data_IF_445057504491
#
_entry.id   IF_445057504491
#
_cell.length_a   1.000
_cell.length_b   1.000
_cell.length_c   1.000
_cell.angle_alpha   90.00
_cell.angle_beta   90.00
_cell.angle_gamma   90.00
#
_symmetry.space_group_name_H-M   'P 1'
#
loop_
_entity.id
_entity.type
_entity.pdbx_description
1 polymer ?
#
# COMPACT_ATOMS: atom_id res chain seq x y z
N UNK A 1 13.95 -9.29 16.92
CA UNK A 1 12.75 -10.16 17.35
C UNK A 1 12.77 -9.14 18.17
N UNK A 2 13.22 -8.84 19.16
CA UNK A 2 13.00 -8.33 20.15
C UNK A 2 12.41 -6.97 20.31
N UNK A 3 12.32 -6.31 19.33
CA UNK A 3 12.18 -4.82 18.99
C UNK A 3 9.91 -5.61 18.53
N UNK A 4 9.74 -6.16 17.68
CA UNK A 4 8.24 -6.49 17.64
C UNK A 4 7.88 -7.38 18.75
N UNK A 5 8.10 -8.10 19.28
CA UNK A 5 7.68 -8.56 20.62
C UNK A 5 7.20 -7.40 21.37
N UNK A 6 8.58 -6.24 21.76
CA UNK A 6 8.30 -5.14 22.31
C UNK A 6 6.82 -4.26 22.18
N UNK A 7 7.21 -4.01 20.94
CA UNK A 7 5.67 -3.45 20.19
C UNK A 7 4.22 -3.82 20.56
N UNK A 8 3.93 -5.01 20.50
CA UNK A 8 3.03 -5.71 20.59
C UNK A 8 2.45 -6.07 22.56
N UNK A 9 3.57 -6.27 23.31
CA UNK A 9 3.67 -6.26 24.34
C UNK A 9 2.58 -5.13 24.66
N UNK A 10 3.34 -3.77 24.29
CA UNK A 10 2.59 -2.30 24.59
C UNK A 10 1.60 -1.87 24.08
N UNK A 11 0.87 -2.85 23.11
CA UNK A 11 -0.71 -2.71 22.10
C UNK A 11 -1.37 -3.49 23.12
N UNK A 12 -1.09 -4.85 23.60
CA UNK A 12 -1.74 -5.77 24.18
C UNK A 12 -2.07 -5.17 25.68
N UNK A 13 -0.49 -4.14 26.53
CA UNK A 13 -1.13 -3.67 27.80
C UNK A 13 -2.02 -2.33 27.38
N UNK A 14 -2.23 -1.63 26.54
CA UNK A 14 -2.79 -0.23 26.23
C UNK A 14 -4.36 -0.87 26.15
N UNK A 15 -4.45 -1.95 25.71
CA UNK A 15 -5.98 -2.65 25.31
C UNK A 15 -6.38 -2.89 26.35
N UNK A 16 -5.43 -3.34 27.36
CA UNK A 16 -5.88 -4.50 28.38
C UNK A 16 -6.42 -2.88 29.47
N UNK A 17 -5.44 -2.02 29.45
CA UNK A 17 -6.07 -0.51 30.32
C UNK A 17 -6.87 0.10 30.04
N UNK A 18 -7.17 0.09 28.21
CA UNK A 18 -8.71 0.74 27.45
C UNK A 18 -9.55 0.24 28.58
N UNK A 19 -9.29 -1.57 27.91
CA UNK A 19 -10.81 -2.43 29.16
C UNK A 19 -10.83 -2.04 30.36
N UNK A 20 -9.73 -1.87 31.03
CA UNK A 20 -10.46 -1.52 32.49
C UNK A 20 -10.49 0.14 32.95
N UNK A 21 -10.11 0.96 32.59
CA UNK A 21 -10.32 2.29 32.54
C UNK A 21 -12.12 2.55 31.76
N UNK A 22 -12.17 1.76 30.91
CA UNK A 22 -13.19 2.33 29.91
C UNK A 22 -14.16 1.36 30.27
N UNK A 23 -14.61 1.11 31.59
CA UNK A 23 -15.66 0.59 32.55
C UNK A 23 -16.14 1.48 32.73
N UNK A 24 -15.48 2.87 33.28
CA UNK A 24 -16.26 4.29 33.73
C UNK A 24 -16.74 4.87 32.02
N UNK A 25 -16.40 4.84 31.09
CA UNK A 25 -16.78 5.86 29.80
C UNK A 25 -18.39 5.33 29.24
N UNK A 26 -18.99 6.36 29.81
CA UNK A 26 -20.72 5.63 28.77
C UNK A 26 -20.72 5.17 27.70
N UNK A 27 -21.60 4.21 27.43
CA UNK A 27 -21.65 4.05 25.58
C UNK A 27 -22.04 4.84 24.91
N UNK A 28 -22.96 6.27 25.22
CA UNK A 28 -22.67 7.56 24.86
C UNK A 28 -21.91 8.51 23.79
N UNK A 29 -20.37 8.50 24.90
CA UNK A 29 -19.66 8.68 24.23
C UNK A 29 -18.62 8.07 23.75
N UNK A 30 -18.81 6.56 23.55
CA UNK A 30 -17.74 5.91 22.76
C UNK A 30 -18.52 5.75 21.09
N UNK A 31 -20.13 6.30 21.20
CA UNK A 31 -20.34 6.10 19.93
C UNK A 31 -19.83 7.10 18.91
N UNK A 32 -19.91 8.07 19.15
CA UNK A 32 -18.73 9.25 17.95
C UNK A 32 -17.55 8.45 17.80
N UNK A 33 -16.98 8.23 18.62
CA UNK A 33 -15.91 7.45 18.05
C UNK A 33 -16.16 6.35 16.96
N UNK A 34 -16.54 5.36 17.42
CA UNK A 34 -16.96 4.20 16.41
C UNK A 34 -17.39 4.71 14.98
N UNK A 35 -18.19 5.59 15.28
CA UNK A 35 -18.42 6.39 14.04
C UNK A 35 -17.56 7.13 12.91
N UNK A 36 -16.39 7.86 14.08
CA UNK A 36 -15.31 8.30 13.43
C UNK A 36 -14.42 6.98 12.99
N UNK A 37 -14.51 6.22 13.15
CA UNK A 37 -13.94 5.13 12.74
C UNK A 37 -14.14 4.16 11.43
N UNK A 38 -15.45 3.93 11.68
CA UNK A 38 -16.17 4.13 10.22
C UNK A 38 -16.30 4.31 9.25
N UNK A 39 -15.80 5.96 9.32
CA UNK A 39 -15.85 6.79 8.45
C UNK A 39 -14.11 6.62 7.60
N UNK A 40 -13.08 6.55 8.78
CA UNK A 40 -12.21 6.43 8.33
C UNK A 40 -11.73 5.32 7.61
N UNK A 41 -12.25 4.10 7.99
CA UNK A 41 -12.20 2.84 7.41
C UNK A 41 -12.94 3.31 6.02
N UNK A 42 -13.53 3.54 5.64
CA UNK A 42 -14.50 4.11 4.60
C UNK A 42 -13.84 4.82 3.80
N UNK A 43 -13.03 6.20 3.75
CA UNK A 43 -11.97 6.87 3.41
C UNK A 43 -10.72 5.85 2.35
N UNK A 44 -10.22 4.67 3.62
CA UNK A 44 -9.00 4.26 3.57
C UNK A 44 -9.24 3.25 2.33
N UNK A 45 -10.51 2.47 2.24
CA UNK A 45 -10.83 1.54 1.75
C UNK A 45 -11.60 1.98 0.05
N UNK A 46 -11.80 3.26 -0.41
CA UNK A 46 -12.30 4.25 -1.11
C UNK A 46 -11.14 4.52 -2.00
N UNK A 47 -9.84 5.02 -1.02
CA UNK A 47 -8.41 5.79 -2.02
C UNK A 47 -8.29 4.67 -2.19
N UNK A 48 -7.48 3.34 -1.25
CA UNK A 48 -7.19 2.43 -1.90
C UNK A 48 -7.21 1.64 -2.96
N UNK A 49 -8.79 1.79 -2.98
CA UNK A 49 -9.28 0.56 -3.69
C UNK A 49 -9.06 1.85 -5.18
N UNK A 50 -9.58 2.83 -5.05
CA UNK A 50 -9.27 3.87 -6.60
C UNK A 50 -7.55 3.44 -7.35
N UNK A 51 -6.77 3.73 -6.30
CA UNK A 51 -5.04 3.68 -6.35
C UNK A 51 -4.50 2.10 -6.83
N UNK A 52 -5.58 1.10 -6.59
CA UNK A 52 -5.54 -0.26 -7.34
C UNK A 52 -5.92 -0.22 -8.50
N UNK A 53 -7.40 0.25 -8.68
CA UNK A 53 -7.32 0.11 -10.47
C UNK A 53 -6.60 1.17 -11.33
N UNK A 54 -5.77 2.31 -10.61
CA UNK A 54 -5.82 3.12 -11.65
C UNK A 54 -3.72 2.09 -11.51
N UNK A 55 -3.30 1.72 -10.85
CA UNK A 55 -1.51 1.81 -10.33
C UNK A 55 -1.25 -0.20 -11.24
N UNK A 56 -2.56 -1.06 -11.05
CA UNK A 56 -2.91 -2.25 -11.44
C UNK A 56 -3.50 -2.81 -12.66
N UNK A 57 -3.50 -2.07 -13.19
CA UNK A 57 -4.67 -2.57 -14.53
C UNK A 57 -3.99 -3.90 -15.16
N UNK A 58 -2.81 -4.08 -15.21
CA UNK A 58 -2.56 -4.97 -15.94
C UNK A 58 -2.01 -6.31 -15.41
N UNK A 59 -2.35 -6.21 -14.16
CA UNK A 59 -2.68 -7.99 -13.56
C UNK A 59 -3.84 -8.11 -13.17
N UNK A 60 -4.77 -7.20 -12.87
CA UNK A 60 -6.12 -7.81 -13.01
C UNK A 60 -6.91 -8.22 -14.15
N UNK A 61 -6.24 -7.54 -15.62
CA UNK A 61 -6.76 -8.89 -16.49
C UNK A 61 -5.53 -9.74 -17.38
N UNK A 62 -4.94 -10.34 -16.52
CA UNK A 62 -4.64 -11.27 -16.77
C UNK A 62 -4.50 -12.40 -15.71
N UNK A 63 -5.58 -11.99 -14.66
CA UNK A 63 -5.82 -13.25 -13.78
C UNK A 63 -7.66 -13.32 -14.27
N UNK A 64 -8.03 -12.43 -14.77
CA UNK A 64 -9.12 -13.01 -15.75
C UNK A 64 -9.32 -13.32 -16.93
N UNK A 65 -7.60 -13.89 -17.69
CA UNK A 65 -7.54 -14.37 -19.08
C UNK A 65 -6.92 -15.96 -18.40
N UNK A 66 -6.48 -15.99 -17.62
CA UNK A 66 -6.07 -17.45 -17.43
C UNK A 66 -6.18 -17.66 -16.14
N UNK A 67 -6.97 -18.51 -15.33
CA UNK A 67 -7.11 -18.68 -14.20
C UNK A 67 -5.91 -20.10 -14.12
N UNK A 68 -5.61 -20.96 -15.14
CA UNK A 68 -4.82 -22.02 -14.39
C UNK A 68 -3.43 -21.78 -14.89
N UNK A 69 -2.44 -20.66 -14.69
CA UNK A 69 -1.93 -20.34 -14.82
C UNK A 69 -0.97 -19.37 -13.48
N UNK A 70 -1.84 -19.24 -12.51
CA UNK A 70 -2.03 -18.37 -11.55
C UNK A 70 -1.02 -19.12 -10.63
N UNK A 71 -0.11 -20.53 -10.46
CA UNK A 71 0.81 -21.14 -9.22
C UNK A 71 1.66 -20.80 -9.61
N UNK A 72 2.64 -20.31 -10.45
CA UNK A 72 4.43 -20.40 -10.83
C UNK A 72 4.86 -19.04 -10.83
N UNK A 73 4.20 -18.22 -10.74
CA UNK A 73 5.09 -16.10 -11.01
C UNK A 73 5.05 -16.24 -9.59
N UNK A 74 6.08 -16.35 -8.84
CA UNK A 74 6.26 -15.27 -7.81
C UNK A 74 5.45 -14.28 -7.35
N UNK A 75 4.65 -14.79 -6.37
CA UNK A 75 3.83 -14.95 -5.53
C UNK A 75 3.79 -13.71 -4.18
N UNK A 76 5.02 -13.75 -4.06
CA UNK A 76 5.82 -13.30 -2.70
C UNK A 76 5.66 -11.98 -2.53
N UNK A 77 5.45 -10.98 -3.43
CA UNK A 77 5.41 -9.22 -3.34
C UNK A 77 4.20 -8.76 -3.40
N UNK A 78 2.79 -9.62 -4.21
CA UNK A 78 1.33 -9.21 -4.60
C UNK A 78 0.50 -9.36 -3.06
N UNK A 79 0.48 -10.00 -2.68
CA UNK A 79 -0.21 -9.95 -1.24
C UNK A 79 0.48 -8.97 -0.58
N UNK A 80 1.33 -8.34 -0.14
CA UNK A 80 1.25 -7.01 0.52
C UNK A 80 0.86 -6.22 0.41
N UNK A 81 0.36 -6.13 -1.28
CA UNK A 81 -0.13 -4.79 -1.14
C UNK A 81 -1.68 -4.59 -0.73
N UNK A 82 -2.76 -6.11 -1.33
CA UNK A 82 -3.76 -6.54 -0.81
C UNK A 82 -4.17 -5.98 0.57
N UNK A 83 -3.27 -6.52 1.56
CA UNK A 83 -3.32 -6.47 2.70
C UNK A 83 -4.47 -5.34 3.55
N UNK A 84 -3.65 -4.12 3.34
CA UNK A 84 -3.83 -2.90 3.86
C UNK A 84 -5.64 -2.94 3.24
N UNK A 85 -5.84 -3.60 1.77
CA UNK A 85 -7.36 -3.62 1.88
C UNK A 85 -8.08 -3.85 2.73
N UNK A 86 -7.99 -5.29 3.13
CA UNK A 86 -8.40 -6.80 3.15
C UNK A 86 -8.90 -6.17 4.74
N UNK A 87 -7.91 -5.43 5.24
CA UNK A 87 -7.43 -5.03 6.48
C UNK A 87 -8.51 -3.80 7.30
N UNK A 88 -8.97 -3.18 6.19
CA UNK A 88 -9.84 -1.87 6.36
C UNK A 88 -11.11 -2.42 6.53
N UNK A 89 -11.30 -3.27 5.12
CA UNK A 89 -12.52 -3.75 4.86
C UNK A 89 -13.24 -5.15 6.23
N UNK A 90 -12.47 -5.74 6.69
CA UNK A 90 -12.29 -6.36 7.83
C UNK A 90 -12.99 -5.40 9.15
N UNK A 91 -12.25 -4.61 9.51
CA UNK A 91 -12.80 -3.33 10.04
C UNK A 91 -14.11 -2.74 9.87
N UNK A 92 -13.97 -2.20 8.81
CA UNK A 92 -15.82 -1.99 8.29
C UNK A 92 -16.98 -2.72 8.91
N UNK A 93 -16.57 -3.74 8.20
CA UNK A 93 -17.69 -5.02 8.80
C UNK A 93 -17.72 -5.03 9.68
N UNK A 94 -16.65 -5.35 10.89
CA UNK A 94 -16.62 -5.64 12.16
C UNK A 94 -17.43 -4.35 13.20
N UNK A 95 -17.44 -3.20 12.36
CA UNK A 95 -17.84 -1.46 13.03
C UNK A 95 -19.59 -1.77 12.61
N UNK A 96 -19.40 -2.58 11.55
CA UNK A 96 -21.06 -2.27 10.85
C UNK A 96 -21.61 -3.58 11.84
N UNK A 97 -21.65 -4.64 11.69
CA UNK A 97 -21.87 -5.57 13.01
C UNK A 97 -22.16 -4.76 14.04
N UNK A 98 -21.16 -4.26 14.89
CA UNK A 98 -21.27 -3.67 16.07
C UNK A 98 -22.38 -2.51 16.36
N UNK A 99 -22.47 -1.76 14.96
CA UNK A 99 -23.44 -0.68 14.99
C UNK A 99 -25.17 -1.19 15.37
N UNK A 100 -24.87 -2.39 13.80
CA UNK A 100 -26.34 -2.97 14.10
C UNK A 100 -26.68 -4.06 15.41
N UNK A 101 -25.56 -4.42 16.21
CA UNK A 101 -26.04 -5.15 17.58
C UNK A 101 -26.55 -4.17 18.86
N UNK A 102 -25.76 -3.24 18.25
CA UNK A 102 -25.79 -2.14 19.76
C UNK A 102 -27.05 -1.86 20.26
N UNK A 103 -27.91 -1.47 19.22
CA UNK A 103 -29.27 -1.04 19.49
C UNK A 103 -29.95 -2.38 19.92
N UNK A 104 -29.99 -3.52 19.44
CA UNK A 104 -30.49 -4.68 19.42
C UNK A 104 -30.04 -5.17 21.27
N UNK A 105 -29.07 -4.81 21.36
CA UNK A 105 -28.58 -5.31 23.00
C UNK A 105 -28.79 -4.47 24.11
N UNK A 106 -29.32 -2.88 23.47
CA UNK A 106 -29.83 -2.03 24.44
C UNK A 106 -31.32 -2.44 24.61
N UNK A 107 -32.49 -2.97 23.97
CA UNK A 107 -33.38 -3.52 23.75
C UNK A 107 -33.51 -4.35 24.69
N UNK A 108 -32.62 -5.37 24.84
CA UNK A 108 -33.25 -7.02 25.92
C UNK A 108 -31.92 -6.52 27.09
N UNK A 109 -32.43 -6.91 28.42
CA UNK A 109 -31.59 -7.42 29.58
C UNK A 109 -30.90 -7.91 29.30
N UNK A 110 -29.32 -7.55 29.04
CA UNK A 110 -27.98 -8.66 29.38
C UNK A 110 -28.05 -9.38 30.68
N UNK A 111 -28.30 -10.65 31.00
CA UNK A 111 -27.63 -10.89 32.18
C UNK A 111 -26.10 -10.87 32.85
N UNK A 112 -25.52 -9.81 32.08
CA UNK A 112 -24.24 -9.29 32.44
C UNK A 112 -23.97 -7.86 32.65
N UNK A 113 -22.91 -7.52 33.57
CA UNK A 113 -23.04 -6.17 34.35
C UNK A 113 -22.77 -5.77 33.13
N UNK A 114 -23.26 -4.10 33.02
CA UNK A 114 -23.57 -2.95 32.04
C UNK A 114 -21.77 -2.90 31.92
N UNK A 115 -21.17 -2.41 33.05
CA UNK A 115 -20.08 -1.99 32.97
C UNK A 115 -18.41 -2.64 32.45
N UNK A 116 -19.28 -4.01 32.69
CA UNK A 116 -18.26 -5.22 31.83
C UNK A 116 -18.21 -4.91 30.08
N UNK A 117 -19.52 -4.51 29.61
CA UNK A 117 -19.92 -4.70 28.17
C UNK A 117 -19.28 -3.51 27.95
N UNK A 118 -19.55 -2.55 28.59
CA UNK A 118 -18.77 -0.69 28.10
C UNK A 118 -17.50 -0.88 28.02
N UNK A 119 -16.66 -1.79 29.10
CA UNK A 119 -14.79 -2.21 29.20
C UNK A 119 -14.82 -2.62 27.86
N UNK A 120 -15.55 -3.88 27.75
CA UNK A 120 -14.98 -4.46 26.44
C UNK A 120 -15.29 -3.97 25.01
N UNK A 121 -16.51 -3.04 25.36
CA UNK A 121 -16.67 -2.56 23.56
C UNK A 121 -15.30 -1.17 23.36
N UNK A 122 -15.25 -0.44 24.95
CA UNK A 122 -13.80 0.51 24.48
C UNK A 122 -12.70 0.06 24.46
N UNK A 123 -12.76 -0.90 24.92
CA UNK A 123 -11.09 -1.64 24.20
C UNK A 123 -11.02 -2.36 22.89
N UNK A 124 -11.91 -3.17 22.24
CA UNK A 124 -12.62 -3.51 20.95
C UNK A 124 -12.24 -2.01 20.48
N UNK A 125 -12.35 -0.92 20.69
CA UNK A 125 -12.76 0.36 19.84
C UNK A 125 -10.64 0.70 19.57
N UNK A 126 -9.99 0.89 21.19
CA UNK A 126 -8.78 0.77 21.24
C UNK A 126 -8.29 0.31 20.06
N UNK A 127 -8.74 -1.69 20.42
CA UNK A 127 -7.99 -2.32 19.37
C UNK A 127 -7.80 -2.34 17.92
N UNK A 128 -9.53 -1.57 17.50
CA UNK A 128 -9.33 -1.58 16.00
C UNK A 128 -9.07 0.21 16.02
N UNK A 129 -8.88 1.09 16.53
CA UNK A 129 -7.86 2.20 16.12
C UNK A 129 -6.33 2.17 15.79
N UNK A 130 -5.70 1.50 16.36
CA UNK A 130 -4.76 0.92 16.93
C UNK A 130 -4.18 0.17 15.37
N UNK A 131 -5.00 -1.15 14.99
CA UNK A 131 -5.28 -1.39 13.63
C UNK A 131 -5.57 -0.68 12.71
N UNK A 132 -6.19 0.36 12.45
CA UNK A 132 -6.93 1.07 11.73
C UNK A 132 -5.37 2.28 11.05
N UNK A 133 -4.54 2.90 12.40
CA UNK A 133 -3.27 3.18 12.68
C UNK A 133 -2.31 2.57 11.45
N UNK A 134 -2.08 1.22 12.21
CA UNK A 134 -1.25 0.45 11.55
C UNK A 134 -1.74 0.41 10.06
N UNK A 135 -2.62 -0.32 9.56
CA UNK A 135 -3.42 -0.14 7.94
C UNK A 135 -3.21 1.33 7.57
N UNK A 136 -3.51 2.55 7.97
CA UNK A 136 -2.81 3.69 7.49
C UNK A 136 -1.34 3.55 7.10
N UNK A 137 -0.86 3.34 8.26
CA UNK A 137 0.77 3.50 7.45
C UNK A 137 1.42 2.55 6.63
N UNK A 138 1.01 1.33 6.44
CA UNK A 138 0.89 0.15 5.48
C UNK A 138 0.19 0.65 4.57
N UNK A 139 -0.22 1.66 4.49
CA UNK A 139 -0.81 2.12 2.90
C UNK A 139 -0.09 3.38 2.49
N UNK A 140 0.78 3.87 3.01
CA UNK A 140 1.57 4.90 2.76
C UNK A 140 2.60 3.97 2.06
N UNK A 141 2.95 2.78 2.02
CA UNK A 141 4.15 2.44 1.45
C UNK A 141 4.00 2.09 -0.04
N UNK A 142 2.99 1.28 -0.83
CA UNK A 142 2.58 1.74 -2.05
C UNK A 142 2.95 3.08 -2.65
N UNK A 143 2.65 4.16 -2.07
CA UNK A 143 2.87 5.73 -1.76
C UNK A 143 3.84 6.28 -2.21
N UNK A 144 4.88 5.65 -1.81
CA UNK A 144 6.40 5.81 -1.77
C UNK A 144 7.41 4.78 -2.31
N UNK A 145 6.60 3.28 -2.89
CA UNK A 145 6.96 3.39 -3.82
C UNK A 145 7.17 3.58 -5.20
N UNK A 146 5.78 3.77 -5.47
CA UNK A 146 5.30 4.62 -7.18
C UNK A 146 6.10 6.55 -6.90
N UNK A 147 6.49 6.91 -5.94
CA UNK A 147 7.76 7.93 -5.60
C UNK A 147 9.08 7.85 -6.20
N UNK A 148 9.34 6.47 -5.70
CA UNK A 148 10.85 6.29 -6.08
C UNK A 148 11.26 5.42 -7.18
N UNK A 149 9.84 4.98 -7.60
CA UNK A 149 9.97 4.23 -9.34
C UNK A 149 10.60 5.88 -10.20
N UNK A 150 9.52 6.71 -9.68
CA UNK A 150 9.09 7.58 -10.83
C UNK A 150 10.72 8.47 -10.47
N UNK A 151 11.31 8.99 -9.64
CA UNK A 151 12.46 9.35 -9.37
C UNK A 151 13.53 8.90 -9.88
N UNK A 152 13.83 7.18 -9.93
CA UNK A 152 14.90 6.57 -11.13
C UNK A 152 14.55 6.85 -11.89
N UNK A 153 13.11 6.90 -12.83
CA UNK A 153 13.12 6.94 -14.29
C UNK A 153 13.33 8.16 -14.88
N UNK A 154 13.51 9.54 -13.96
CA UNK A 154 14.05 10.95 -14.09
C UNK A 154 15.11 10.97 -14.20
N UNK A 155 16.14 9.96 -13.25
CA UNK A 155 17.46 9.93 -13.34
C UNK A 155 17.92 9.29 -14.38
N UNK A 156 17.41 8.35 -14.80
CA UNK A 156 17.98 7.66 -16.21
C UNK A 156 17.21 8.68 -17.44
N UNK A 157 16.69 9.39 -17.50
CA UNK A 157 16.21 10.06 -18.53
C UNK A 157 17.29 10.68 -18.16
N UNK A 158 17.88 11.49 -17.42
CA UNK A 158 18.65 12.54 -17.27
C UNK A 158 20.03 12.72 -17.23
N UNK A 159 19.98 10.98 -16.97
CA UNK A 159 21.61 10.56 -17.66
C UNK A 159 21.71 10.80 -19.23
N UNK A 160 20.56 9.71 -19.62
CA UNK A 160 20.51 9.49 -21.17
C UNK A 160 20.63 11.35 -22.20
N UNK A 161 19.85 12.20 -21.43
CA UNK A 161 19.64 13.02 -22.33
C UNK A 161 21.30 14.42 -22.13
N UNK A 162 21.80 13.91 -20.62
CA UNK A 162 22.97 14.53 -20.64
C UNK A 162 24.32 13.89 -21.50
N UNK A 163 24.26 12.49 -21.83
CA UNK A 163 24.70 11.32 -23.03
C UNK A 163 24.52 12.53 -24.32
N UNK A 164 23.46 12.73 -24.37
CA UNK A 164 22.99 13.03 -25.77
C UNK A 164 23.94 14.64 -25.96
N UNK A 165 23.89 14.70 -25.27
CA UNK A 165 23.99 16.56 -25.39
C UNK A 165 25.27 16.45 -25.38
N UNK A 166 26.22 16.03 -24.42
CA UNK A 166 27.56 15.96 -24.68
C UNK A 166 28.27 15.23 -25.92
N UNK A 167 27.34 14.45 -26.42
CA UNK A 167 28.27 13.51 -27.92
C UNK A 167 27.96 14.55 -28.82
N UNK A 168 26.74 15.60 -28.87
CA UNK A 168 26.14 16.58 -30.00
C UNK A 168 27.22 17.40 -29.62
N UNK A 169 27.70 18.19 -28.29
CA UNK A 169 29.21 19.06 -28.32
C UNK A 169 30.37 18.14 -28.85
N UNK A 170 30.87 17.33 -28.56
CA UNK A 170 31.44 16.95 -29.20
C UNK A 170 31.77 16.64 -30.91
N UNK A 171 30.42 16.33 -30.85
CA UNK A 171 30.39 16.57 -32.73
C UNK A 171 30.54 18.15 -33.26
N UNK A 172 29.95 18.95 -32.61
CA UNK A 172 30.17 20.59 -32.96
C UNK A 172 31.62 20.67 -32.39
N UNK A 173 32.30 20.53 -31.68
CA UNK A 173 33.87 20.59 -31.96
C UNK A 173 34.61 20.14 -32.95
N UNK A 174 34.29 18.98 -33.06
CA UNK A 174 35.16 17.96 -34.59
C UNK A 174 34.79 18.44 -35.91
N UNK A 175 33.24 19.27 -36.01
CA UNK A 175 33.45 19.69 -37.04
C UNK A 175 33.80 21.34 -37.06
N UNK A 176 34.23 21.93 -36.10
CA UNK A 176 34.35 22.79 -36.08
C UNK A 176 36.20 23.24 -35.79
N UNK A 177 36.76 22.42 -35.66
CA UNK A 177 38.51 21.54 -35.43
C UNK A 177 38.40 21.26 -37.15
N UNK A 178 37.57 21.47 -37.76
CA UNK A 178 38.67 20.59 -39.24
C UNK A 178 37.18 20.35 -40.25
N UNK A 179 37.43 21.17 -41.14
CA UNK A 179 36.86 20.51 -42.22
C UNK A 179 37.87 19.95 -43.18
N UNK A 180 38.36 18.57 -42.50
CA UNK A 180 39.31 17.64 -43.31
C UNK A 180 38.60 16.41 -43.13
N UNK A 181 38.24 15.86 -44.81
CA UNK A 181 38.23 14.71 -45.20
C UNK A 181 37.58 13.26 -44.05
N UNK A 182 36.65 12.34 -44.46
CA UNK A 182 36.46 11.61 -43.79
C UNK A 182 36.81 10.52 -44.26
N UNK A 183 37.83 9.65 -43.16
CA UNK A 183 38.02 8.52 -43.74
C UNK A 183 36.61 7.16 -44.40
N UNK A 184 37.24 7.11 -45.63
CA UNK A 184 36.36 5.72 -46.25
C UNK A 184 36.59 4.69 -45.75
N UNK A 185 35.83 3.59 -45.19
CA UNK A 185 35.70 2.51 -44.42
C UNK A 185 36.18 1.57 -45.42
N UNK A 186 37.41 0.64 -45.58
CA UNK A 186 37.53 -0.09 -46.64
C UNK A 186 36.68 -1.03 -46.88
N UNK A 187 35.72 -1.19 -48.29
CA UNK A 187 34.94 -2.57 -48.27
C UNK A 187 35.41 -3.53 -48.36
N UNK A 188 34.69 -4.56 -47.81
CA UNK A 188 35.95 -6.38 -47.51
C UNK A 188 35.11 -6.98 -48.88
N UNK A 189 36.29 -7.34 -49.58
CA UNK A 189 36.38 -8.04 -50.61
C UNK A 189 36.03 -9.79 -50.13
N UNK A 190 35.10 -9.94 -51.08
CA UNK A 190 34.33 -11.30 -50.74
C UNK A 190 35.11 -12.09 -52.23
N UNK A 191 35.74 -13.26 -51.70
CA UNK A 191 36.39 -14.17 -53.00
C UNK A 191 35.40 -14.75 -53.36
N UNK A 192 35.12 -15.01 -54.97
CA UNK A 192 34.27 -15.79 -55.64
C UNK A 192 34.72 -17.57 -55.21
N UNK A 193 33.80 -18.09 -54.98
CA UNK A 193 33.21 -19.30 -54.96
C UNK A 193 32.67 -20.30 -56.02
N UNK A 194 33.50 -20.33 -56.96
CA UNK A 194 32.71 -21.47 -58.22
C UNK A 194 33.62 -22.28 -58.03
N UNK A 195 33.23 -23.46 -58.40
CA UNK A 195 32.82 -25.24 -58.48
C UNK A 195 31.71 -25.28 -56.90
#
# INVERSE_FOLDING_TARGET
MIQKTLGWSIVVALVAAAGWFGRVVPFAEQWPMFEALRTTAAIIFAVIGAWMAIIYPERLKLSMRNPDQAEQGNSSGMGQLFTPVVNSTAILCVILILGAVAPVAKKYPLPFDPSLARGISYALLVALTIWQLWTVILSLVPASLIKSYADREDATTRVRNGMFAIAGRLKADVKDAGGGEVPTVPSKHTPERDA
#
